data_IF_750419844438
#
_entry.id   IF_750419844438
#
_cell.length_a   1.000
_cell.length_b   1.000
_cell.length_c   1.000
_cell.angle_alpha   90.00
_cell.angle_beta   90.00
_cell.angle_gamma   90.00
#
_symmetry.space_group_name_H-M   'P 1'
#
loop_
_entity.id
_entity.type
_entity.pdbx_description
1 polymer ?
#
# COMPACT_ATOMS: atom_id res chain seq x y z
N UNK A 1 -2.61 -18.48 8.83
CA UNK A 1 -1.81 -17.78 8.73
C UNK A 1 -2.12 -16.44 9.48
N UNK A 2 -1.40 -15.96 10.11
CA UNK A 2 -1.53 -14.85 11.67
C UNK A 2 -0.97 -13.48 10.89
N UNK A 3 -0.95 -12.56 10.67
CA UNK A 3 -0.44 -11.03 10.19
C UNK A 3 0.11 -10.14 11.05
N UNK A 4 1.28 -10.04 11.64
CA UNK A 4 1.33 -9.65 12.61
C UNK A 4 2.07 -7.45 12.44
N UNK A 5 1.70 -6.70 12.78
CA UNK A 5 2.27 -5.46 12.58
C UNK A 5 3.85 -4.78 13.53
N UNK A 6 4.82 -4.38 12.71
CA UNK A 6 5.42 -3.71 14.27
C UNK A 6 5.97 -2.23 13.65
N UNK A 7 6.03 -1.20 14.16
CA UNK A 7 6.13 0.21 13.74
C UNK A 7 7.85 -0.18 13.43
N UNK A 8 8.01 0.54 12.66
CA UNK A 8 9.87 1.01 12.03
C UNK A 8 10.23 1.86 12.70
N UNK A 9 11.16 1.93 13.72
CA UNK A 9 12.03 3.00 14.46
C UNK A 9 12.77 3.44 13.23
N UNK A 10 12.65 5.25 13.72
CA UNK A 10 13.11 6.29 12.69
C UNK A 10 12.08 6.60 11.96
N UNK A 11 11.39 6.14 11.34
CA UNK A 11 10.70 6.36 9.69
C UNK A 11 9.86 7.58 9.85
N UNK A 12 10.03 8.39 8.70
CA UNK A 12 9.59 9.70 8.14
C UNK A 12 8.31 9.59 7.73
N UNK A 13 7.81 8.54 7.12
CA UNK A 13 6.54 7.84 6.89
C UNK A 13 5.59 7.66 7.67
N UNK A 14 4.29 8.62 7.44
CA UNK A 14 3.20 8.37 8.09
C UNK A 14 2.76 6.75 8.46
N UNK A 15 2.28 6.35 9.78
CA UNK A 15 1.92 4.86 10.08
C UNK A 15 2.56 3.79 9.40
N UNK A 16 3.95 3.97 9.69
CA UNK A 16 5.13 3.20 9.09
C UNK A 16 5.33 2.01 10.01
N UNK A 17 4.93 0.63 9.60
CA UNK A 17 4.58 -0.90 10.19
C UNK A 17 5.63 -1.40 9.06
N UNK A 18 6.13 -2.54 9.25
CA UNK A 18 6.68 -3.79 8.80
C UNK A 18 5.43 -4.80 9.11
N UNK A 19 5.27 -5.54 8.06
CA UNK A 19 4.64 -6.86 8.30
C UNK A 19 5.01 -8.20 8.08
N UNK A 20 4.70 -9.17 9.11
CA UNK A 20 5.32 -10.07 9.04
C UNK A 20 4.07 -11.33 9.36
N UNK A 21 4.61 -12.62 8.68
CA UNK A 21 3.44 -13.53 8.33
C UNK A 21 3.82 -14.85 9.16
N UNK A 22 3.63 -15.01 10.29
CA UNK A 22 4.30 -15.91 11.11
C UNK A 22 5.34 -15.03 11.93
N UNK A 23 6.54 -15.57 11.63
CA UNK A 23 7.86 -15.36 12.14
C UNK A 23 8.77 -14.19 10.85
N UNK A 24 8.20 -14.52 9.66
CA UNK A 24 8.90 -14.20 8.55
C UNK A 24 8.44 -12.53 8.07
N UNK A 25 8.98 -11.56 7.80
CA UNK A 25 9.12 -10.36 7.48
C UNK A 25 8.96 -10.39 5.71
N UNK A 26 7.47 -10.06 5.90
CA UNK A 26 7.08 -9.82 4.28
C UNK A 26 7.47 -8.79 3.51
N UNK A 27 6.92 -7.77 4.14
CA UNK A 27 7.54 -6.14 3.46
C UNK A 27 7.18 -5.57 4.96
N UNK A 28 6.29 -3.99 4.07
CA UNK A 28 6.27 -2.83 4.93
C UNK A 28 5.07 -2.14 3.87
N UNK A 29 4.23 -1.30 4.99
CA UNK A 29 3.22 -0.66 4.72
C UNK A 29 3.28 0.48 5.59
N UNK A 30 2.81 1.87 4.91
CA UNK A 30 2.82 3.31 5.43
C UNK A 30 1.49 4.15 4.42
N UNK A 31 1.21 4.93 4.80
CA UNK A 31 0.66 6.06 4.74
C UNK A 31 1.03 7.47 3.86
N UNK A 32 0.25 7.96 3.09
CA UNK A 32 0.97 9.11 2.43
C UNK A 32 -1.05 10.05 1.86
N UNK A 33 -0.60 10.86 2.30
CA UNK A 33 -1.68 12.25 1.52
C UNK A 33 -0.97 12.16 -0.36
N UNK A 34 -2.29 11.77 -1.00
CA UNK A 34 -1.87 11.62 -2.49
C UNK A 34 -3.45 12.12 -3.24
N UNK A 35 -3.34 12.53 -4.10
CA UNK A 35 -4.59 13.28 -4.99
C UNK A 35 -4.62 12.23 -5.79
N UNK A 36 -6.31 12.07 -5.72
CA UNK A 36 -7.54 10.79 -6.00
C UNK A 36 -8.72 11.78 -7.00
N UNK A 37 -8.82 10.79 -7.71
CA UNK A 37 -10.27 11.03 -8.90
C UNK A 37 -11.36 10.99 -7.79
N UNK A 38 -12.04 11.93 -7.18
CA UNK A 38 -13.22 11.98 -6.19
C UNK A 38 -14.51 11.87 -6.80
N UNK A 39 -14.64 12.63 -8.28
CA UNK A 39 -15.55 12.45 -9.59
C UNK A 39 -15.16 12.44 -10.99
N UNK A 40 -15.85 11.53 -11.49
CA UNK A 40 -15.35 11.33 -13.02
C UNK A 40 -16.55 12.27 -14.12
N UNK A 41 -17.67 12.20 -13.31
CA UNK A 41 -18.58 12.74 -13.77
C UNK A 41 -18.76 14.22 -14.89
N UNK A 42 -18.09 15.12 -14.15
CA UNK A 42 -17.45 16.59 -14.13
C UNK A 42 -16.28 17.05 -15.23
N UNK A 43 -16.02 17.65 -16.19
CA UNK A 43 -15.14 17.96 -16.60
C UNK A 43 -14.66 19.38 -16.38
N UNK A 44 -13.32 19.69 -15.69
CA UNK A 44 -12.23 19.11 -15.27
C UNK A 44 -12.75 17.81 -13.99
N UNK A 45 -11.78 16.90 -14.33
CA UNK A 45 -12.00 15.72 -13.35
C UNK A 45 -11.86 16.22 -11.76
N UNK A 46 -12.73 15.99 -10.79
CA UNK A 46 -12.00 16.41 -9.29
C UNK A 46 -11.22 16.02 -8.85
N UNK A 47 -10.16 16.84 -8.64
CA UNK A 47 -9.18 15.87 -7.39
C UNK A 47 -9.33 16.19 -5.93
N UNK A 48 -8.85 15.68 -5.28
CA UNK A 48 -8.96 15.57 -3.67
C UNK A 48 -7.58 14.71 -3.55
N UNK A 49 -7.00 15.30 -2.08
CA UNK A 49 -6.10 14.91 -1.51
C UNK A 49 -6.97 14.18 -0.49
N UNK A 50 -6.11 12.60 -0.42
CA UNK A 50 -6.58 11.77 0.77
C UNK A 50 -5.39 11.10 0.68
N UNK A 51 -5.56 10.04 2.44
CA UNK A 51 -4.60 9.18 2.78
C UNK A 51 -4.48 8.18 2.17
N UNK A 52 -3.94 7.51 1.49
CA UNK A 52 -3.62 6.40 1.03
C UNK A 52 -2.36 6.02 1.59
N UNK A 53 -2.93 4.21 1.50
CA UNK A 53 -2.13 3.14 2.09
C UNK A 53 -1.34 2.47 1.13
N UNK A 54 0.04 2.51 1.16
CA UNK A 54 0.98 1.70 0.44
C UNK A 54 1.70 0.77 1.11
N UNK A 55 2.46 -0.40 0.28
CA UNK A 55 3.26 -1.57 1.15
C UNK A 55 4.05 -1.55 -0.07
N UNK A 56 5.42 -2.12 0.55
CA UNK A 56 6.64 -2.59 -0.40
C UNK A 56 6.48 -4.07 0.06
N UNK A 57 7.71 -4.87 -1.23
CA UNK A 57 7.41 -6.51 -0.08
C UNK A 57 9.11 -6.54 -0.13
N UNK A 58 9.41 -7.46 1.02
CA UNK A 58 10.96 -7.87 1.11
C UNK A 58 11.36 -7.81 0.14
N UNK A 59 12.65 -7.08 0.07
CA UNK A 59 13.65 -6.94 -0.71
C UNK A 59 13.34 -6.63 -2.78
N UNK A 60 12.21 -6.85 -2.94
CA UNK A 60 11.28 -5.85 -3.56
C UNK A 60 11.54 -3.99 -3.84
N UNK A 61 11.76 -3.57 -5.14
CA UNK A 61 12.21 -2.15 -4.79
C UNK A 61 10.92 -1.80 -5.33
N UNK A 62 10.31 -2.55 -5.93
CA UNK A 62 8.49 -1.74 -6.13
C UNK A 62 7.59 -1.75 -5.26
N UNK A 63 6.67 -0.13 -5.27
CA UNK A 63 5.88 0.08 -4.54
C UNK A 63 4.58 -0.23 -4.98
N UNK A 64 4.09 -1.13 -4.05
CA UNK A 64 2.90 -1.61 -4.54
C UNK A 64 1.33 -0.13 -4.21
N UNK A 65 0.57 0.01 -4.89
CA UNK A 65 -0.70 0.92 -5.03
C UNK A 65 0.32 2.22 -5.77
N UNK A 66 1.31 1.98 -6.41
CA UNK A 66 1.99 2.71 -7.81
C UNK A 66 1.89 2.25 -8.71
N UNK A 67 1.80 3.12 -9.65
CA UNK A 67 2.16 2.87 -11.15
C UNK A 67 0.98 1.57 -11.81
N UNK A 68 0.20 0.96 -10.98
CA UNK A 68 -0.99 0.28 -11.48
C UNK A 68 -1.94 1.28 -12.26
N UNK A 69 -2.53 0.39 -13.66
CA UNK A 69 -3.58 0.72 -14.32
C UNK A 69 -4.59 1.88 -13.65
N UNK A 70 -4.92 1.18 -12.54
CA UNK A 70 -5.68 0.92 -11.72
C UNK A 70 -5.18 2.86 -11.19
N UNK A 71 -3.89 2.81 -10.28
CA UNK A 71 -3.55 4.25 -10.06
C UNK A 71 -3.68 5.53 -11.06
N UNK A 72 -3.43 5.04 -11.90
CA UNK A 72 -3.33 6.34 -13.35
C UNK A 72 -5.16 6.67 -13.65
N UNK A 73 -5.60 5.72 -13.44
CA UNK A 73 -7.03 6.62 -13.49
C UNK A 73 -8.00 7.00 -12.66
N UNK A 74 -7.46 6.55 -11.09
CA UNK A 74 -8.07 6.68 -9.89
C UNK A 74 -7.13 7.68 -8.95
N UNK A 75 -5.96 7.88 -8.85
CA UNK A 75 -4.83 7.84 -8.27
C UNK A 75 -4.76 7.23 -7.51
N UNK A 76 -2.88 6.87 -6.94
CA UNK A 76 -2.36 5.81 -5.95
C UNK A 76 -3.00 5.24 -5.19
N UNK A 77 -2.07 4.41 -4.61
CA UNK A 77 -2.88 3.53 -3.32
C UNK A 77 -4.19 3.20 -2.72
N UNK A 78 -4.25 2.45 -2.19
CA UNK A 78 -5.02 1.61 -1.77
C UNK A 78 -5.84 2.62 -0.20
N UNK A 79 -7.08 2.47 -0.46
CA UNK A 79 -8.26 3.02 0.33
C UNK A 79 -7.60 2.40 1.81
N UNK A 80 -7.63 1.20 2.33
CA UNK A 80 -7.66 0.57 3.62
C UNK A 80 -6.22 -0.10 3.93
N UNK A 81 -5.94 -0.09 4.82
CA UNK A 81 -4.74 -0.65 5.70
C UNK A 81 -4.69 -2.36 5.10
N UNK A 82 -5.78 -2.91 5.09
CA UNK A 82 -6.33 -4.21 5.08
C UNK A 82 -6.03 -5.09 3.31
N UNK A 83 -6.43 -3.58 2.89
CA UNK A 83 -6.32 -4.05 1.26
C UNK A 83 -4.36 -4.08 0.84
N UNK A 84 -3.59 -3.74 1.42
CA UNK A 84 -2.11 -3.62 1.44
C UNK A 84 -1.71 -4.76 1.92
N UNK A 85 -2.31 -5.63 2.71
CA UNK A 85 -1.61 -6.76 3.85
C UNK A 85 -2.14 -7.63 2.83
N UNK A 86 -3.74 -8.10 2.51
CA UNK A 86 -3.67 -9.09 1.72
C UNK A 86 -2.92 -9.10 -0.03
N UNK A 87 -2.33 -7.87 -0.64
CA UNK A 87 -1.50 -8.27 -1.49
C UNK A 87 -0.33 -8.16 -1.49
N UNK A 88 -0.11 -8.09 -0.10
CA UNK A 88 1.44 -8.35 0.03
C UNK A 88 1.44 -9.87 0.99
N UNK A 89 0.16 -10.54 1.62
CA UNK A 89 -0.26 -11.68 2.09
C UNK A 89 -0.35 -12.85 1.00
N UNK A 90 -0.53 -12.13 -0.28
CA UNK A 90 -0.88 -12.58 -1.65
C UNK A 90 0.85 -13.46 -2.69
N UNK A 91 1.04 -11.75 -2.71
CA UNK A 91 2.70 -12.29 -3.12
C UNK A 91 3.77 -12.85 -2.25
N UNK A 92 3.59 -12.92 -0.85
CA UNK A 92 4.44 -13.81 -0.21
C UNK A 92 4.06 -15.40 -0.31
N UNK A 93 2.85 -15.55 -0.42
CA UNK A 93 2.33 -17.06 -1.16
C UNK A 93 2.21 -17.49 -2.58
N UNK A 94 2.78 -16.22 -3.14
CA UNK A 94 3.33 -17.07 -4.85
C UNK A 94 4.40 -16.77 -4.95
N UNK A 95 5.66 -16.97 -3.98
CA UNK A 95 7.20 -16.80 -3.95
C UNK A 95 7.41 -17.81 -3.57
N UNK A 96 6.84 -19.15 -2.79
CA UNK A 96 7.27 -20.24 -2.02
C UNK A 96 5.94 -21.02 -2.68
N UNK A 97 6.17 -21.28 -4.19
CA UNK A 97 5.77 -22.11 -4.97
C UNK A 97 7.18 -22.55 -5.66
#
# INVERSE_FOLDING_TARGET
>A
MTTRLTKIAGSKKSAHQQVHLGEQVIGEIWREKVNVVVSKVTAPRVMAERWRWFGKQAGVATVLGRGTRAAMLVGPGFKTRDAVITVLTDEASRGTA
#
